data_IF_868692737942
#
_entry.id   IF_868692737942
#
_cell.length_a   1.000
_cell.length_b   1.000
_cell.length_c   1.000
_cell.angle_alpha   90.00
_cell.angle_beta   90.00
_cell.angle_gamma   90.00
#
_symmetry.space_group_name_H-M   'P 1'
#
loop_
_entity.id
_entity.type
_entity.pdbx_description
1 polymer ?
#
# COMPACT_ATOMS: atom_id res chain seq x y z
N UNK A 1 17.05 -3.34 -11.73
CA UNK A 1 15.95 -4.46 -11.58
C UNK A 1 16.17 -4.67 -9.71
N UNK A 2 15.57 -4.22 -9.08
CA UNK A 2 16.10 -4.91 -7.56
C UNK A 2 15.46 -6.10 -7.28
N UNK A 3 15.02 -6.51 -5.78
CA UNK A 3 14.68 -7.41 -4.83
C UNK A 3 12.97 -7.22 -4.68
N UNK A 4 12.53 -6.49 -5.12
CA UNK A 4 10.97 -6.40 -4.65
C UNK A 4 10.29 -7.03 -4.76
N UNK A 5 10.07 -8.18 -5.82
CA UNK A 5 9.52 -9.21 -6.26
C UNK A 5 9.48 -9.84 -4.94
N UNK A 6 10.98 -10.01 -4.11
CA UNK A 6 11.22 -11.30 -3.36
C UNK A 6 10.72 -10.41 -2.08
N UNK A 7 11.22 -9.23 -1.87
CA UNK A 7 10.48 -8.50 -1.07
C UNK A 7 8.92 -8.92 -0.64
N UNK A 8 8.57 -8.33 -1.34
CA UNK A 8 6.80 -8.71 -1.31
C UNK A 8 6.50 -10.14 -1.20
N UNK A 9 7.31 -11.11 -1.55
CA UNK A 9 6.88 -12.40 -1.23
C UNK A 9 7.61 -12.80 0.40
N UNK A 10 8.63 -12.78 0.82
CA UNK A 10 9.19 -12.61 1.98
C UNK A 10 8.45 -11.57 3.09
N UNK A 11 8.10 -10.48 3.02
CA UNK A 11 7.10 -9.79 3.99
C UNK A 11 6.29 -10.11 4.11
N UNK A 12 5.19 -10.50 2.92
CA UNK A 12 3.80 -11.63 2.73
C UNK A 12 3.31 -12.59 3.81
N UNK A 13 4.65 -13.69 3.85
CA UNK A 13 5.08 -14.58 4.32
C UNK A 13 5.35 -14.63 6.18
N UNK A 14 5.85 -13.48 6.32
CA UNK A 14 5.83 -12.86 7.95
C UNK A 14 5.17 -12.29 7.89
N UNK A 15 4.20 -11.70 7.67
CA UNK A 15 2.72 -11.50 8.05
C UNK A 15 1.72 -12.86 8.51
N UNK A 16 1.58 -13.74 7.67
CA UNK A 16 0.98 -14.76 7.57
C UNK A 16 1.27 -15.40 9.40
N UNK A 17 2.70 -14.83 10.07
CA UNK A 17 3.10 -15.47 11.30
C UNK A 17 2.59 -13.82 12.99
N UNK A 18 1.78 -13.13 11.81
CA UNK A 18 2.09 -11.74 12.83
C UNK A 18 0.83 -12.10 13.24
N UNK A 19 -0.23 -10.87 14.09
CA UNK A 19 -1.28 -11.13 14.62
C UNK A 19 -2.71 -10.51 13.28
N UNK A 20 -2.16 -10.08 12.16
CA UNK A 20 -3.10 -9.68 11.30
C UNK A 20 -3.84 -11.04 10.68
N UNK A 21 -5.32 -10.31 10.37
CA UNK A 21 -5.77 -11.54 9.78
C UNK A 21 -5.54 -11.77 8.00
N UNK A 22 -6.01 -12.67 7.17
CA UNK A 22 -5.76 -12.76 6.06
C UNK A 22 -6.08 -12.01 4.97
N UNK A 23 -7.43 -11.41 5.46
CA UNK A 23 -7.68 -10.26 4.70
C UNK A 23 -7.11 -8.65 4.95
N UNK A 24 -6.12 -8.69 5.91
CA UNK A 24 -6.05 -7.31 5.98
C UNK A 24 -4.54 -7.27 5.30
N UNK A 25 -4.03 -7.91 4.71
CA UNK A 25 -3.06 -8.24 3.85
C UNK A 25 -2.76 -8.88 2.41
N UNK A 26 -2.26 -8.40 1.35
CA UNK A 26 -2.10 -9.67 0.10
C UNK A 26 -0.79 -10.38 0.27
N UNK A 27 -1.26 -11.54 0.16
CA UNK A 27 0.03 -12.97 -0.13
C UNK A 27 0.21 -12.74 -1.26
N UNK A 28 1.79 -12.62 -1.61
CA UNK A 28 2.48 -12.74 -2.76
C UNK A 28 3.37 -14.62 -2.63
N UNK A 29 3.21 -14.85 -3.92
CA UNK A 29 3.92 -15.96 -4.61
C UNK A 29 4.95 -15.62 -5.41
N UNK A 30 5.91 -16.45 -5.18
CA UNK A 30 7.30 -16.15 -5.80
C UNK A 30 6.72 -16.57 -7.72
N UNK A 31 7.14 -15.84 -8.59
CA UNK A 31 7.17 -15.95 -10.11
C UNK A 31 8.34 -16.23 -11.54
N UNK A 32 8.46 -16.70 -11.55
CA UNK A 32 9.75 -16.25 -12.97
C UNK A 32 9.37 -16.10 -14.28
N UNK A 33 9.45 -14.53 -14.34
CA UNK A 33 9.07 -13.97 -15.61
C UNK A 33 10.05 -13.98 -16.19
N UNK A 34 9.60 -14.53 -17.64
CA UNK A 34 10.57 -14.61 -18.85
C UNK A 34 9.85 -13.19 -20.10
N UNK A 35 10.79 -12.27 -19.76
CA UNK A 35 11.02 -11.13 -21.25
C UNK A 35 12.31 -10.95 -21.94
N UNK A 36 11.90 -10.72 -22.98
CA UNK A 36 13.20 -10.65 -24.10
C UNK A 36 14.37 -11.42 -23.53
N UNK A 37 13.67 -12.95 -23.82
CA UNK A 37 14.82 -13.76 -23.62
C UNK A 37 15.68 -14.13 -22.02
N UNK A 38 15.11 -13.24 -20.95
CA UNK A 38 16.23 -13.24 -20.12
C UNK A 38 14.88 -13.56 -19.07
N UNK A 39 15.04 -14.56 -17.71
CA UNK A 39 14.68 -14.26 -16.70
C UNK A 39 14.61 -13.90 -15.32
N UNK A 40 13.35 -13.13 -15.11
CA UNK A 40 13.44 -12.59 -13.80
C UNK A 40 12.87 -13.42 -12.80
N UNK A 41 13.14 -12.88 -11.76
CA UNK A 41 12.00 -13.33 -10.57
C UNK A 41 11.15 -12.00 -10.08
N UNK A 42 9.93 -12.85 -10.20
CA UNK A 42 9.30 -11.85 -10.10
C UNK A 42 7.93 -11.96 -8.71
N UNK A 43 7.04 -11.72 -8.11
CA UNK A 43 5.95 -12.01 -7.47
C UNK A 43 5.09 -12.21 -8.38
N UNK A 44 3.74 -12.81 -7.84
CA UNK A 44 2.21 -12.63 -8.06
C UNK A 44 1.44 -12.41 -6.85
N UNK A 45 -0.03 -12.13 -6.81
CA UNK A 45 -0.62 -12.53 -5.84
C UNK A 45 -1.98 -13.12 -6.75
N UNK A 46 -3.28 -13.58 -5.78
CA UNK A 46 -4.40 -13.34 -5.83
C UNK A 46 -5.11 -12.20 -6.51
N UNK A 47 -6.18 -11.96 -7.21
CA UNK A 47 -7.04 -10.69 -7.18
C UNK A 47 -7.36 -10.59 -6.00
N UNK A 48 -7.43 -9.91 -5.43
CA UNK A 48 -8.15 -9.58 -3.77
C UNK A 48 -9.29 -8.86 -4.43
N UNK A 49 -9.86 -8.49 -5.28
CA UNK A 49 -10.68 -7.36 -6.02
C UNK A 49 -12.13 -8.54 -6.32
N UNK A 50 -13.49 -8.26 -5.53
CA UNK A 50 -15.00 -9.49 -5.97
C UNK A 50 -14.60 -8.66 -6.88
N UNK A 51 -15.78 -9.29 -7.92
CA UNK A 51 -16.09 -8.84 -9.16
C UNK A 51 -17.19 -7.48 -9.05
N UNK A 52 -16.84 -6.36 -9.38
CA UNK A 52 -17.36 -5.24 -9.23
C UNK A 52 -17.07 -4.38 -8.20
N UNK A 53 -16.02 -4.56 -7.80
CA UNK A 53 -15.52 -3.95 -6.74
C UNK A 53 -14.41 -3.42 -7.81
N UNK A 54 -13.85 -1.93 -6.74
CA UNK A 54 -12.44 -1.19 -7.65
C UNK A 54 -12.12 -0.69 -5.93
N UNK A 55 -10.52 -0.76 -6.69
CA UNK A 55 -9.54 -0.03 -5.90
C UNK A 55 -9.05 1.28 -6.09
N UNK A 56 -9.60 2.27 -5.13
CA UNK A 56 -9.48 4.12 -5.37
C UNK A 56 -8.04 4.27 -4.60
N UNK A 57 -6.94 4.52 -5.10
CA UNK A 57 -6.04 4.61 -4.09
C UNK A 57 -6.42 6.76 -3.26
N UNK A 58 -5.61 6.43 -2.20
CA UNK A 58 -6.02 7.95 -1.73
C UNK A 58 -5.74 9.08 -2.69
N UNK A 59 -4.88 9.22 -3.18
CA UNK A 59 -4.30 10.18 -4.50
C UNK A 59 -6.02 10.73 -4.96
N UNK A 60 -5.98 9.07 -5.84
CA UNK A 60 -7.56 9.36 -6.68
C UNK A 60 -9.03 9.54 -5.87
N UNK A 61 -8.96 9.22 -4.99
CA UNK A 61 -10.39 9.83 -4.00
C UNK A 61 -10.35 10.86 -3.18
N UNK A 62 -8.82 11.45 -2.78
CA UNK A 62 -8.89 12.84 -3.09
C UNK A 62 -9.26 13.85 -3.58
N UNK A 63 -8.53 13.46 -5.14
CA UNK A 63 -9.04 14.56 -6.24
C UNK A 63 -10.03 13.96 -7.01
N UNK A 64 -10.83 12.77 -6.76
CA UNK A 64 -12.45 13.01 -7.33
C UNK A 64 -12.93 13.74 -6.06
N UNK A 65 -12.76 14.30 -4.81
CA UNK A 65 -13.94 14.67 -3.95
C UNK A 65 -13.75 16.53 -4.16
N UNK A 66 -12.19 16.52 -3.93
CA UNK A 66 -11.84 18.00 -3.68
C UNK A 66 -11.06 18.42 -5.26
N UNK A 67 -10.71 18.20 -6.05
CA UNK A 67 -9.91 18.59 -7.54
C UNK A 67 -8.52 19.34 -7.35
N UNK A 68 -8.28 18.56 -6.42
CA UNK A 68 -6.88 18.93 -5.97
C UNK A 68 -6.35 17.52 -5.73
N UNK A 69 -4.71 17.82 -5.33
CA UNK A 69 -3.80 16.67 -4.99
C UNK A 69 -3.82 16.64 -4.04
N UNK A 70 -3.66 15.32 -3.30
CA UNK A 70 -3.83 14.99 -1.61
C UNK A 70 -1.78 15.11 -1.66
N UNK A 71 -1.15 15.23 -2.22
CA UNK A 71 0.53 14.97 -2.15
C UNK A 71 0.40 16.59 -2.16
N UNK A 72 0.31 17.69 -2.75
CA UNK A 72 0.55 18.41 -3.07
C UNK A 72 0.24 19.20 -1.68
N UNK A 73 -1.53 19.28 -0.97
CA UNK A 73 -1.99 19.12 -0.12
C UNK A 73 -0.91 19.02 1.11
N UNK A 74 -0.39 17.85 1.12
CA UNK A 74 0.21 17.39 2.21
C UNK A 74 1.48 18.03 2.53
N UNK A 75 2.03 18.67 1.53
CA UNK A 75 3.22 19.48 1.55
C UNK A 75 3.27 20.98 2.34
N UNK A 76 1.70 21.43 2.33
CA UNK A 76 1.62 22.59 2.88
C UNK A 76 1.48 22.55 4.11
N UNK A 77 1.28 21.13 4.95
CA UNK A 77 1.24 20.95 6.35
C UNK A 77 2.69 20.57 6.71
N UNK A 78 3.28 21.32 7.59
CA UNK A 78 5.34 21.14 8.26
C UNK A 78 4.75 19.88 8.70
N UNK A 79 4.02 19.76 9.91
CA UNK A 79 4.25 18.75 11.06
C UNK A 79 4.27 17.55 10.20
N UNK A 80 4.96 16.65 10.60
CA UNK A 80 4.63 14.79 9.77
C UNK A 80 3.36 14.22 10.32
N UNK A 81 3.08 14.66 12.20
CA UNK A 81 1.62 14.15 12.86
C UNK A 81 0.55 14.38 12.41
N UNK A 82 0.30 16.28 12.15
CA UNK A 82 -0.71 16.54 11.50
C UNK A 82 -1.28 15.82 9.75
N UNK A 83 -0.04 15.84 9.04
CA UNK A 83 -0.07 15.16 7.58
C UNK A 83 -1.42 13.94 7.79
N UNK A 84 -0.44 12.64 8.87
CA UNK A 84 -1.51 11.80 9.18
C UNK A 84 -2.48 11.77 9.95
N UNK A 85 -3.32 13.46 10.82
CA UNK A 85 -4.24 13.03 11.14
C UNK A 85 -5.16 13.86 9.59
N UNK A 86 -4.64 14.38 9.29
CA UNK A 86 -4.67 15.17 8.17
C UNK A 86 -5.66 14.18 6.95
N UNK A 87 -4.95 12.87 6.56
CA UNK A 87 -5.00 11.74 5.36
C UNK A 87 -6.13 10.87 6.30
N UNK A 88 -6.06 10.57 7.50
CA UNK A 88 -7.21 9.83 8.05
C UNK A 88 -8.56 10.84 8.28
N UNK A 89 -8.28 11.69 9.12
CA UNK A 89 -9.66 12.70 9.07
C UNK A 89 -10.27 12.96 7.99
N UNK A 90 -9.37 13.39 6.44
CA UNK A 90 -10.44 12.83 5.02
C UNK A 90 -11.14 12.25 4.06
N UNK A 91 -9.95 10.80 4.55
CA UNK A 91 -10.43 9.63 4.15
C UNK A 91 -11.64 8.72 5.13
N UNK A 92 -11.52 9.07 6.02
CA UNK A 92 -12.74 8.99 7.03
C UNK A 92 -14.42 10.06 6.66
N UNK A 93 -13.94 11.46 6.46
CA UNK A 93 -15.06 11.76 5.96
C UNK A 93 -15.26 11.60 4.36
N UNK A 94 -14.90 11.12 3.87
CA UNK A 94 -15.25 10.86 2.03
C UNK A 94 -15.61 9.83 2.69
N UNK A 95 -15.31 8.58 3.06
CA UNK A 95 -15.40 7.02 2.86
C UNK A 95 -16.72 6.83 3.68
N UNK A 96 -16.76 7.40 5.17
CA UNK A 96 -17.36 6.98 6.20
C UNK A 96 -17.27 5.56 7.02
N UNK A 97 -16.05 5.43 6.63
CA UNK A 97 -14.75 4.43 7.10
C UNK A 97 -14.77 4.92 8.53
N UNK A 98 -15.07 4.02 9.53
CA UNK A 98 -14.78 4.73 11.29
C UNK A 98 -13.27 4.28 11.96
N UNK A 99 -12.11 2.98 11.13
CA UNK A 99 -11.10 2.52 11.09
C UNK A 99 -9.77 2.77 10.80
N UNK A 100 -10.05 3.97 10.14
CA UNK A 100 -9.41 4.13 9.34
C UNK A 100 -7.65 4.43 9.41
N UNK A 101 -7.98 5.34 10.89
CA UNK A 101 -6.61 5.72 11.73
C UNK A 101 -6.32 4.32 12.23
N UNK A 102 -6.96 2.75 12.19
CA UNK A 102 -6.05 1.93 12.82
C UNK A 102 -5.46 1.19 11.53
N UNK A 103 -6.18 1.27 10.92
CA UNK A 103 -5.32 0.58 9.47
C UNK A 103 -4.38 1.31 9.25
N UNK A 104 -3.92 3.05 8.75
CA UNK A 104 -2.98 3.72 8.76
C UNK A 104 -1.75 3.07 9.79
N UNK A 105 -2.02 3.25 11.06
CA UNK A 105 -1.15 2.41 12.26
C UNK A 105 -0.65 1.23 11.74
N UNK A 106 -1.35 0.50 11.22
CA UNK A 106 -1.29 -1.21 10.84
C UNK A 106 0.04 -0.98 9.82
N UNK A 107 -0.06 -0.22 8.48
CA UNK A 107 0.53 0.04 7.20
C UNK A 107 1.89 0.97 8.17
N UNK A 108 2.18 1.89 8.60
CA UNK A 108 3.46 2.60 9.12
C UNK A 108 3.62 1.38 10.46
N UNK A 109 3.40 0.80 10.81
CA UNK A 109 3.72 -0.23 11.42
C UNK A 109 4.81 -1.56 10.90
N UNK A 110 4.14 -1.98 9.99
CA UNK A 110 4.78 -2.67 8.44
C UNK A 110 5.68 -2.10 8.00
N UNK A 111 5.83 -1.11 7.81
CA UNK A 111 6.80 -0.02 7.11
C UNK A 111 8.03 0.42 7.91
N UNK A 112 7.53 0.38 9.32
CA UNK A 112 9.39 0.73 10.34
C UNK A 112 9.37 -0.30 10.33
N UNK A 113 8.70 -1.63 10.44
CA UNK A 113 9.42 -2.95 10.81
C UNK A 113 10.30 -3.60 9.74
N UNK A 114 10.06 -3.63 8.24
CA UNK A 114 10.62 -4.30 7.52
C UNK A 114 11.24 -2.89 6.54
N UNK A 115 11.25 -1.46 6.69
CA UNK A 115 12.57 -0.44 6.65
C UNK A 115 11.82 -0.53 5.36
N UNK A 116 10.17 0.00 4.49
CA UNK A 116 9.85 0.62 3.53
C UNK A 116 9.93 2.03 3.45
N UNK A 117 11.01 1.99 2.20
CA UNK A 117 10.86 3.57 2.12
C UNK A 117 10.14 4.37 1.21
N UNK A 118 9.20 3.36 0.52
CA UNK A 118 8.73 4.05 -1.05
C UNK A 118 6.78 3.67 -0.42
N UNK A 119 6.43 4.24 0.54
CA UNK A 119 4.87 3.86 0.97
C UNK A 119 4.27 5.69 0.41
N UNK A 120 3.66 5.44 -0.49
CA UNK A 120 2.97 6.92 -1.24
C UNK A 120 1.51 6.96 -0.94
N UNK A 121 1.01 7.82 -1.71
CA UNK A 121 -0.75 7.90 -1.40
C UNK A 121 -1.02 6.86 -2.97
N UNK A 122 -0.58 6.36 -3.53
CA UNK A 122 -0.42 5.71 -4.62
C UNK A 122 -0.91 4.24 -4.18
N UNK A 123 -0.04 3.84 -3.32
CA UNK A 123 0.00 2.72 -2.73
C UNK A 123 -0.64 2.55 -1.29
N UNK A 124 -1.69 3.27 -0.87
CA UNK A 124 -2.55 2.88 0.13
C UNK A 124 -3.86 3.17 -0.73
N UNK A 125 -4.79 2.71 0.07
CA UNK A 125 -6.01 3.21 -1.27
C UNK A 125 -7.34 2.09 -0.05
N UNK A 126 -8.56 2.41 -0.88
CA UNK A 126 -10.18 2.14 -0.10
C UNK A 126 -10.43 0.81 -1.77
N UNK A 127 -11.30 0.33 -0.89
CA UNK A 127 -12.12 -0.34 -2.10
C UNK A 127 -13.68 0.11 -2.12
N UNK A 128 -14.60 0.24 -2.88
CA UNK A 128 -15.09 0.34 -3.07
C UNK A 128 -16.36 -0.61 -4.07
N UNK A 129 -16.80 -0.78 -3.31
CA UNK A 129 -18.43 -1.94 -4.16
C UNK A 129 -19.03 -1.21 -4.96
N UNK A 130 -19.94 -2.03 -5.53
CA UNK A 130 -20.95 -2.03 -6.64
C UNK A 130 -22.19 -1.02 -6.39
N UNK A 131 -22.43 -0.82 -4.85
CA UNK A 131 -23.22 0.05 -4.29
C UNK A 131 -22.77 1.07 -3.61
N UNK A 132 -21.90 1.65 -3.95
CA UNK A 132 -20.91 2.51 -3.87
C UNK A 132 -19.89 2.86 -2.12
N UNK A 133 -20.34 1.73 -1.73
CA UNK A 133 -19.83 1.41 -0.52
C UNK A 133 -18.27 0.76 -0.13
N UNK A 134 -17.37 1.81 0.78
CA UNK A 134 -16.25 1.73 1.14
C UNK A 134 -15.80 0.81 1.93
N UNK A 135 -14.69 0.21 1.87
CA UNK A 135 -14.59 -0.67 2.56
C UNK A 135 -12.51 -0.35 2.63
N UNK A 136 -12.24 -1.07 3.55
CA UNK A 136 -10.35 -1.18 3.89
C UNK A 136 -9.90 -1.66 2.77
N UNK A 137 -8.92 -1.71 2.29
CA UNK A 137 -8.18 -2.37 1.32
C UNK A 137 -6.98 -3.48 2.10
N UNK A 138 -7.04 -4.62 2.17
CA UNK A 138 -5.66 -5.09 1.99
C UNK A 138 -4.71 -4.35 2.11
N UNK A 139 -3.53 -4.24 2.90
CA UNK A 139 -2.01 -3.98 2.72
C UNK A 139 -1.48 -4.96 2.25
N UNK A 140 -1.03 -3.65 0.32
CA UNK A 140 0.27 -4.42 -0.30
C UNK A 140 1.14 -3.57 -1.03
N UNK A 141 2.08 -3.76 -1.57
CA UNK A 141 2.92 -2.86 -2.71
C UNK A 141 4.29 -2.48 -1.09
N UNK A 142 4.74 -3.75 -0.39
CA UNK A 142 5.50 -3.86 0.42
C UNK A 142 7.26 -4.34 0.23
N UNK A 143 7.27 -4.04 -1.09
CA UNK A 143 8.42 -4.26 -2.01
C UNK A 143 9.28 -3.33 -2.04
N UNK A 144 9.42 -2.20 -1.43
CA UNK A 144 10.84 -0.72 -1.18
C UNK A 144 10.93 -1.67 0.10
N UNK A 145 10.24 -2.63 0.81
CA UNK A 145 11.78 -2.68 2.41
C UNK A 145 12.86 -3.85 2.22
N UNK A 146 13.36 -4.19 3.24
CA UNK A 146 14.42 -4.67 3.50
C UNK A 146 15.44 -4.26 2.55
N UNK A 147 15.60 -3.20 2.30
CA UNK A 147 17.13 -2.58 1.76
C UNK A 147 16.92 -3.33 -0.11
N UNK A 148 15.89 -3.34 -0.31
CA UNK A 148 15.46 -4.14 -1.91
C UNK A 148 16.52 -3.00 -3.10
N UNK A 149 16.00 -1.70 -2.67
CA UNK A 149 16.64 -0.73 -4.01
C UNK A 149 18.14 -1.27 -3.89
N UNK A 150 18.75 -1.85 -4.93
CA UNK A 150 20.33 -1.94 -4.75
C UNK A 150 21.26 -0.38 -4.99
N UNK A 151 20.17 0.01 -5.85
CA UNK A 151 20.66 1.17 -6.46
C UNK A 151 20.99 2.18 -5.18
N UNK A 152 20.16 2.80 -4.16
CA UNK A 152 19.98 3.62 -3.48
C UNK A 152 20.72 2.62 -2.24
N UNK A 153 20.73 2.05 -2.00
CA UNK A 153 21.02 1.27 -0.79
C UNK A 153 22.76 0.54 -0.44
N UNK A 154 23.09 -0.04 -1.57
CA UNK A 154 24.34 -0.36 -2.01
C UNK A 154 24.88 0.11 -3.08
N UNK A 155 25.02 1.63 -3.17
CA UNK A 155 25.82 2.42 -4.57
C UNK A 155 27.47 1.94 -4.37
N UNK A 156 27.73 1.59 -5.54
CA UNK A 156 28.78 1.44 -5.73
C UNK A 156 29.36 2.21 -6.81
#
# INVERSE_FOLDING_TARGET
>A
MGYEGLVEYVVSRLLEKSSLKQEEYVLYKTEEINYKRRKYLGCKSENFLPEGWQLITLERLFYGFYNESLYKKLFTIPEHSERLEFIVDQTERITGISDFGKYMSKILAIDTFFMNEDRHMHNIGVLMDAEEKYHLCPIFDNGAGLLSDIQMDYPM
#
